data_IF_973849129917
#
_entry.id   IF_973849129917
#
_cell.length_a   1.000
_cell.length_b   1.000
_cell.length_c   1.000
_cell.angle_alpha   90.00
_cell.angle_beta   90.00
_cell.angle_gamma   90.00
#
_symmetry.space_group_name_H-M   'P 1'
#
loop_
_entity.id
_entity.type
_entity.pdbx_description
1 polymer ?
#
# COMPACT_ATOMS: atom_id res chain seq x y z
N UNK A 1 -40.50 5.23 -6.13
CA UNK A 1 -38.83 5.09 -5.81
C UNK A 1 -38.73 6.93 -6.73
N UNK A 2 -38.83 7.72 -6.12
CA UNK A 2 -38.14 8.96 -6.67
C UNK A 2 -36.96 9.31 -7.78
N UNK A 3 -37.35 9.59 -8.93
CA UNK A 3 -36.24 9.74 -9.86
C UNK A 3 -35.04 10.52 -9.91
N UNK A 4 -33.59 9.97 -9.76
CA UNK A 4 -32.74 10.40 -9.27
C UNK A 4 -32.21 11.66 -10.58
N UNK A 5 -31.96 12.71 -9.72
CA UNK A 5 -31.87 13.99 -10.68
C UNK A 5 -30.02 14.54 -10.48
N UNK A 6 -29.72 15.30 -11.41
CA UNK A 6 -28.79 16.18 -10.85
C UNK A 6 -29.10 17.20 -9.45
N UNK A 7 -30.12 17.43 -8.92
CA UNK A 7 -30.34 18.28 -8.24
C UNK A 7 -29.77 17.74 -6.71
N UNK A 8 -31.02 16.49 -6.92
CA UNK A 8 -30.63 15.48 -5.64
C UNK A 8 -29.09 15.10 -5.27
N UNK A 9 -28.66 14.76 -6.25
CA UNK A 9 -26.98 14.33 -6.82
C UNK A 9 -26.09 15.47 -5.82
N UNK A 10 -26.48 16.94 -6.38
CA UNK A 10 -26.10 18.02 -5.37
C UNK A 10 -26.24 17.91 -4.05
N UNK A 11 -27.58 17.65 -3.85
CA UNK A 11 -27.50 18.03 -2.54
C UNK A 11 -27.13 16.89 -1.17
N UNK A 12 -26.68 15.95 -1.71
CA UNK A 12 -26.19 14.43 -1.50
C UNK A 12 -25.13 15.03 -1.29
N UNK A 13 -24.36 15.35 -1.87
CA UNK A 13 -22.61 15.27 -2.45
C UNK A 13 -22.47 16.57 -1.49
N UNK A 14 -23.24 17.08 -1.13
CA UNK A 14 -22.66 18.54 -0.70
C UNK A 14 -22.19 19.33 -1.84
N UNK A 15 -22.30 19.70 -3.15
CA UNK A 15 -21.59 19.99 -4.31
C UNK A 15 -23.44 21.14 -5.03
N UNK A 16 -22.67 22.39 -6.01
CA UNK A 16 -23.44 22.64 -6.66
C UNK A 16 -23.44 21.49 -7.75
N UNK A 17 -25.02 22.22 -8.34
CA UNK A 17 -25.75 21.54 -9.81
C UNK A 17 -24.45 21.63 -10.66
N UNK A 18 -24.07 22.85 -10.99
CA UNK A 18 -23.22 22.74 -12.13
C UNK A 18 -21.60 21.80 -11.46
N UNK A 19 -21.10 21.92 -10.82
CA UNK A 19 -19.85 20.88 -10.55
C UNK A 19 -20.52 19.31 -10.40
N UNK A 20 -21.64 18.84 -9.95
CA UNK A 20 -22.64 17.42 -10.78
C UNK A 20 -22.27 17.46 -12.35
N UNK A 21 -22.94 18.79 -12.90
CA UNK A 21 -23.56 18.30 -14.37
C UNK A 21 -21.79 18.08 -15.57
N UNK A 22 -21.06 18.95 -14.89
CA UNK A 22 -19.33 18.91 -15.29
C UNK A 22 -18.73 17.80 -14.61
N UNK A 23 -18.38 17.51 -13.77
CA UNK A 23 -18.59 15.86 -13.36
C UNK A 23 -18.70 14.42 -14.42
N UNK A 24 -20.40 15.19 -14.49
CA UNK A 24 -20.97 13.74 -15.18
C UNK A 24 -20.16 13.84 -16.80
N UNK A 25 -19.70 15.04 -17.49
CA UNK A 25 -19.55 15.46 -18.57
C UNK A 25 -17.69 15.11 -18.81
N UNK A 26 -17.20 14.83 -17.52
CA UNK A 26 -15.72 14.35 -17.59
C UNK A 26 -15.12 15.96 -17.67
N UNK A 27 -15.25 16.78 -17.65
CA UNK A 27 -14.76 18.22 -17.60
C UNK A 27 -13.49 18.31 -16.57
N UNK A 28 -12.50 18.47 -17.09
CA UNK A 28 -10.97 18.90 -16.47
C UNK A 28 -11.14 19.65 -15.63
N UNK A 29 -11.53 20.84 -15.15
CA UNK A 29 -12.37 21.83 -14.69
C UNK A 29 -12.54 20.98 -13.02
N UNK A 30 -13.25 19.92 -13.19
CA UNK A 30 -13.32 19.11 -11.52
C UNK A 30 -12.07 18.39 -11.34
N UNK A 31 -12.09 18.69 -9.98
CA UNK A 31 -11.09 17.59 -9.58
C UNK A 31 -11.47 15.97 -9.36
N UNK A 32 -10.26 15.15 -9.94
CA UNK A 32 -10.57 13.33 -9.98
C UNK A 32 -11.48 13.14 -9.01
N UNK A 33 -11.03 13.48 -7.67
CA UNK A 33 -11.77 12.56 -6.24
C UNK A 33 -13.28 13.46 -6.39
N UNK A 34 -13.62 14.34 -7.03
CA UNK A 34 -14.83 14.91 -7.26
C UNK A 34 -15.67 14.15 -7.91
N UNK A 35 -15.13 14.54 -9.19
CA UNK A 35 -15.46 13.29 -10.45
C UNK A 35 -16.44 12.27 -10.60
N UNK A 36 -15.29 11.04 -9.73
CA UNK A 36 -15.52 9.91 -9.06
C UNK A 36 -16.68 9.73 -8.06
N UNK A 37 -16.59 11.19 -6.91
CA UNK A 37 -17.71 10.62 -6.08
C UNK A 37 -19.15 10.62 -6.40
N UNK A 38 -19.32 11.64 -7.94
CA UNK A 38 -20.27 11.80 -8.50
C UNK A 38 -20.65 11.08 -9.53
N UNK A 39 -20.22 10.30 -10.44
CA UNK A 39 -20.18 9.08 -11.13
C UNK A 39 -20.57 7.66 -10.10
N UNK A 40 -19.51 7.64 -9.03
CA UNK A 40 -19.97 6.40 -8.21
C UNK A 40 -21.34 6.81 -7.33
N UNK A 41 -22.05 8.13 -7.16
CA UNK A 41 -23.09 8.02 -7.22
C UNK A 41 -24.52 8.00 -8.36
N UNK A 42 -23.91 8.35 -8.86
CA UNK A 42 -24.78 8.11 -10.39
C UNK A 42 -25.12 7.06 -10.53
N UNK A 43 -24.11 6.04 -10.89
CA UNK A 43 -23.82 4.78 -11.04
C UNK A 43 -24.94 3.88 -10.22
N UNK A 44 -24.53 4.23 -8.75
CA UNK A 44 -25.55 3.55 -7.59
C UNK A 44 -26.83 3.97 -7.98
N UNK A 45 -27.02 5.09 -8.18
CA UNK A 45 -28.61 5.15 -8.24
C UNK A 45 -29.20 5.36 -9.85
N UNK A 46 -28.61 4.42 -10.75
CA UNK A 46 -29.28 4.76 -11.47
C UNK A 46 -29.18 5.66 -12.64
N UNK A 47 -28.79 6.95 -12.68
CA UNK A 47 -28.74 7.90 -13.35
C UNK A 47 -28.01 7.97 -14.45
N UNK A 48 -26.78 7.02 -14.52
CA UNK A 48 -26.11 6.67 -15.80
C UNK A 48 -26.76 5.05 -16.68
N UNK A 49 -27.02 5.22 -17.53
CA UNK A 49 -27.68 3.53 -18.17
C UNK A 49 -26.88 2.44 -17.43
N UNK A 50 -27.23 1.34 -17.73
CA UNK A 50 -26.04 0.35 -17.68
C UNK A 50 -24.83 0.02 -18.59
N UNK A 51 -24.85 0.68 -19.42
CA UNK A 51 -23.87 0.53 -20.73
C UNK A 51 -22.98 2.02 -20.52
N UNK A 52 -22.57 2.58 -19.82
CA UNK A 52 -21.82 3.35 -18.49
C UNK A 52 -20.81 2.98 -17.96
N UNK A 53 -19.47 2.27 -18.93
CA UNK A 53 -18.39 1.86 -18.54
C UNK A 53 -17.87 3.61 -17.73
N UNK A 54 -18.20 3.78 -16.24
CA UNK A 54 -17.14 4.12 -15.42
C UNK A 54 -16.16 3.24 -15.38
N UNK A 55 -14.87 3.78 -16.27
CA UNK A 55 -13.56 2.98 -15.70
C UNK A 55 -13.45 3.78 -14.13
N UNK A 56 -13.77 2.80 -13.10
CA UNK A 56 -12.93 2.76 -12.01
C UNK A 56 -11.54 3.48 -11.83
N UNK A 57 -11.33 5.33 -12.17
CA UNK A 57 -10.72 5.40 -11.79
C UNK A 57 -10.23 5.19 -10.52
N UNK A 58 -9.50 4.19 -10.49
CA UNK A 58 -8.97 3.36 -8.92
C UNK A 58 -8.25 4.87 -8.06
N UNK A 59 -9.03 5.27 -7.46
CA UNK A 59 -8.76 5.98 -6.29
C UNK A 59 -7.27 5.98 -6.23
N UNK A 60 -5.80 7.34 -6.85
CA UNK A 60 -4.78 6.91 -7.28
C UNK A 60 -4.55 5.55 -6.06
N UNK A 61 -4.24 4.18 -6.03
CA UNK A 61 -3.72 3.48 -5.31
C UNK A 61 -2.92 3.52 -4.56
N UNK A 62 -3.50 4.26 -3.35
CA UNK A 62 -2.16 4.36 -2.23
C UNK A 62 -1.07 3.33 -2.40
N UNK A 63 -0.33 3.60 -2.89
CA UNK A 63 0.71 2.28 -3.36
C UNK A 63 1.08 1.52 -1.93
N UNK A 64 0.81 0.72 -1.56
CA UNK A 64 0.71 -0.32 -0.31
C UNK A 64 1.98 -0.80 -0.69
N UNK A 65 3.12 -0.56 0.22
CA UNK A 65 4.06 -1.15 0.31
C UNK A 65 4.32 -2.68 1.15
N UNK A 66 5.33 -3.30 0.72
CA UNK A 66 4.82 -4.76 1.58
C UNK A 66 6.67 -4.68 1.98
N UNK A 67 7.19 -4.58 3.70
CA UNK A 67 8.71 -4.72 3.96
C UNK A 67 8.54 -6.03 5.06
N UNK A 68 9.79 -6.37 4.83
CA UNK A 68 10.45 -7.38 5.24
C UNK A 68 11.36 -6.90 6.38
N UNK A 69 11.02 -7.21 7.51
CA UNK A 69 12.05 -7.39 8.62
C UNK A 69 13.06 -8.58 8.96
N UNK A 70 13.68 -8.63 8.69
CA UNK A 70 14.58 -9.95 8.51
C UNK A 70 15.76 -9.74 10.21
N UNK A 71 15.30 -10.31 10.94
CA UNK A 71 16.29 -10.69 12.18
C UNK A 71 16.79 -11.85 12.94
N UNK A 72 17.57 -11.66 13.58
CA UNK A 72 18.75 -13.36 14.20
C UNK A 72 18.01 -13.47 15.21
N UNK A 73 17.62 -14.80 16.13
CA UNK A 73 17.30 -15.05 17.08
C UNK A 73 17.69 -14.30 18.21
N UNK A 74 19.09 -13.93 18.54
CA UNK A 74 19.37 -12.84 19.42
C UNK A 74 18.83 -11.65 19.72
N UNK A 75 17.49 -11.52 20.11
CA UNK A 75 16.83 -10.46 20.31
C UNK A 75 17.07 -9.58 21.92
N UNK A 76 18.00 -8.93 22.00
CA UNK A 76 17.98 -7.99 22.78
C UNK A 76 16.54 -7.18 22.71
N UNK A 77 16.05 -6.53 23.94
CA UNK A 77 15.33 -6.11 23.87
C UNK A 77 14.76 -4.74 23.28
N UNK A 78 16.09 -3.89 23.13
CA UNK A 78 16.62 -3.01 22.21
C UNK A 78 16.18 -3.12 20.79
N UNK A 79 16.53 -4.18 20.27
CA UNK A 79 16.03 -5.10 18.54
C UNK A 79 14.07 -4.85 18.85
N UNK A 80 13.42 -5.19 19.87
CA UNK A 80 12.07 -5.42 19.75
C UNK A 80 11.46 -3.94 19.09
N UNK A 81 12.32 -3.11 20.52
CA UNK A 81 11.84 -1.48 19.75
C UNK A 81 11.82 -0.83 18.17
N UNK A 82 13.22 -1.26 17.88
CA UNK A 82 13.66 -1.25 17.09
C UNK A 82 12.08 -1.69 15.47
N UNK A 83 11.92 -2.70 15.71
CA UNK A 83 11.10 -3.65 15.09
C UNK A 83 9.70 -2.72 15.59
N UNK A 84 9.15 -2.51 16.46
CA UNK A 84 8.15 -1.46 16.58
C UNK A 84 8.07 -0.56 15.93
N UNK A 85 9.09 0.52 16.35
CA UNK A 85 9.45 1.60 15.46
C UNK A 85 8.82 1.54 14.05
N UNK A 86 9.97 0.98 13.23
CA UNK A 86 9.90 0.65 12.04
C UNK A 86 8.27 -0.10 11.65
N UNK A 87 7.50 -1.06 12.00
CA UNK A 87 6.60 -1.01 12.28
C UNK A 87 4.91 -0.09 12.36
N UNK A 88 5.23 0.68 13.49
CA UNK A 88 4.62 1.86 13.22
C UNK A 88 4.74 2.87 12.46
N UNK A 89 5.90 3.32 11.95
CA UNK A 89 6.53 4.26 11.19
C UNK A 89 5.73 3.58 9.64
N UNK A 90 5.70 2.23 9.74
CA UNK A 90 5.39 1.73 7.91
C UNK A 90 4.14 1.79 8.08
N UNK A 91 3.13 1.27 9.45
CA UNK A 91 1.59 1.60 9.40
C UNK A 91 1.18 3.15 8.50
N UNK A 92 2.01 3.93 9.73
CA UNK A 92 1.56 5.31 9.31
C UNK A 92 1.42 6.00 7.80
N UNK A 93 2.17 5.17 6.94
CA UNK A 93 2.52 5.05 5.82
C UNK A 93 2.21 4.20 4.60
N UNK A 94 1.24 3.33 5.01
CA UNK A 94 0.42 2.59 3.82
C UNK A 94 1.45 1.23 3.70
N UNK A 95 2.21 1.34 4.71
CA UNK A 95 2.97 -0.11 4.41
C UNK A 95 3.32 -1.06 5.27
N UNK A 96 3.04 -2.25 4.92
CA UNK A 96 2.90 -3.81 5.88
C UNK A 96 4.42 -4.28 6.02
N UNK A 97 4.42 -4.15 7.36
CA UNK A 97 5.63 -4.85 7.81
C UNK A 97 5.55 -6.46 8.12
N UNK A 98 6.42 -7.45 7.84
CA UNK A 98 6.27 -8.91 8.45
C UNK A 98 7.26 -9.05 8.80
N UNK A 99 7.50 -9.65 9.95
CA UNK A 99 8.79 -9.97 10.48
C UNK A 99 9.55 -11.74 10.34
N UNK A 100 10.61 -11.56 10.14
CA UNK A 100 11.33 -13.16 9.88
C UNK A 100 12.14 -13.06 10.67
N UNK A 101 12.30 -14.06 11.83
CA UNK A 101 13.46 -14.64 12.46
C UNK A 101 14.40 -15.31 11.67
N UNK A 102 15.68 -15.38 11.40
CA UNK A 102 16.63 -16.03 10.51
C UNK A 102 17.46 -17.30 12.07
N UNK A 103 17.10 -18.31 11.64
CA UNK A 103 18.19 -19.31 12.75
C UNK A 103 19.57 -19.38 12.52
N UNK A 104 20.22 -19.66 13.43
CA UNK A 104 21.43 -19.64 13.02
C UNK A 104 21.96 -21.20 12.04
N UNK A 105 21.17 -22.10 11.93
CA UNK A 105 20.98 -23.11 10.93
C UNK A 105 20.27 -22.71 9.87
N UNK A 106 19.18 -21.61 9.45
CA UNK A 106 19.21 -21.02 7.93
C UNK A 106 20.15 -20.01 7.57
N UNK A 107 21.12 -19.36 8.52
CA UNK A 107 21.79 -18.41 8.14
C UNK A 107 23.18 -19.36 7.60
N UNK A 108 23.45 -20.55 8.40
CA UNK A 108 24.90 -21.32 8.00
C UNK A 108 24.03 -21.95 6.06
N UNK A 109 23.22 -22.79 6.89
CA UNK A 109 22.84 -23.58 5.24
C UNK A 109 22.14 -22.43 4.03
N UNK A 110 21.58 -21.02 4.09
CA UNK A 110 21.33 -20.19 3.46
C UNK A 110 20.02 -20.45 3.00
N UNK A 111 19.29 -20.66 4.10
CA UNK A 111 18.01 -21.07 3.75
C UNK A 111 16.73 -19.84 3.77
N UNK A 112 16.22 -19.60 3.03
CA UNK A 112 15.57 -18.17 2.88
C UNK A 112 14.93 -18.52 3.43
N UNK A 113 14.14 -17.27 4.39
CA UNK A 113 13.07 -16.98 5.22
C UNK A 113 11.51 -17.08 4.61
N UNK A 114 10.21 -17.90 4.81
CA UNK A 114 9.26 -18.43 4.76
C UNK A 114 8.88 -16.76 4.57
N UNK A 115 7.65 -16.63 3.55
CA UNK A 115 7.48 -15.44 3.09
C UNK A 115 8.08 -14.66 2.52
N UNK A 116 8.71 -14.68 1.60
CA UNK A 116 9.65 -14.13 0.62
C UNK A 116 8.87 -14.49 -0.72
N UNK A 117 8.33 -13.49 -0.90
CA UNK A 117 7.76 -13.23 -2.30
C UNK A 117 7.64 -12.10 -3.49
N UNK A 118 7.33 -12.18 -4.69
CA UNK A 118 7.34 -11.06 -5.35
C UNK A 118 6.09 -9.90 -4.42
N UNK A 119 5.75 -9.96 -4.02
CA UNK A 119 5.11 -8.93 -3.56
C UNK A 119 5.68 -7.80 -2.03
N UNK A 120 7.43 -8.10 -2.06
CA UNK A 120 8.27 -7.77 -1.05
C UNK A 120 8.75 -6.65 -1.28
N UNK A 121 8.46 -5.45 -1.63
CA UNK A 121 9.37 -4.41 -1.93
C UNK A 121 10.59 -4.12 -1.16
N UNK A 122 10.81 -4.26 0.19
CA UNK A 122 12.04 -4.03 0.54
C UNK A 122 12.16 -5.12 1.72
N UNK A 123 13.80 -5.22 2.01
CA UNK A 123 14.03 -5.65 3.46
C UNK A 123 14.92 -5.26 4.35
N UNK A 124 14.31 -5.25 5.46
CA UNK A 124 15.40 -4.56 6.02
C UNK A 124 16.21 -5.20 7.25
N UNK A 125 17.40 -5.83 7.35
CA UNK A 125 18.46 -6.74 7.87
C UNK A 125 18.44 -5.65 9.32
N UNK A 126 17.64 -6.41 10.69
CA UNK A 126 18.30 -6.16 11.73
C UNK A 126 19.65 -6.87 12.04
N UNK A 127 20.48 -6.00 12.55
CA UNK A 127 21.86 -6.82 13.29
C UNK A 127 22.64 -7.59 11.31
N UNK A 128 23.82 -7.83 11.63
CA UNK A 128 24.80 -8.36 10.24
C UNK A 128 24.48 -9.83 10.19
N UNK A 129 24.20 -10.07 9.07
CA UNK A 129 23.62 -11.07 7.84
C UNK A 129 25.32 -11.97 7.40
N UNK A 130 25.20 -12.76 7.29
CA UNK A 130 26.64 -13.06 6.31
C UNK A 130 26.22 -12.77 5.13
N UNK A 131 27.32 -12.20 4.34
CA UNK A 131 27.34 -11.49 2.64
C UNK A 131 26.64 -12.62 2.09
N UNK A 132 26.97 -13.80 1.87
CA UNK A 132 26.58 -14.97 1.08
C UNK A 132 25.21 -14.63 1.60
N UNK A 133 24.77 -14.64 2.62
CA UNK A 133 23.42 -14.97 2.75
C UNK A 133 22.53 -13.25 2.09
N UNK A 134 22.89 -12.51 2.21
CA UNK A 134 22.50 -10.91 1.61
C UNK A 134 22.81 -11.32 0.41
N UNK A 135 23.96 -11.46 -0.30
CA UNK A 135 23.65 -11.61 -2.04
C UNK A 135 22.95 -12.95 -2.50
N UNK A 136 22.50 -13.65 -1.84
CA UNK A 136 21.23 -14.44 -2.57
C UNK A 136 20.01 -13.51 -2.46
N UNK A 137 19.57 -12.85 -1.10
CA UNK A 137 18.72 -12.16 -1.88
C UNK A 137 18.52 -10.97 -2.84
N UNK A 138 19.87 -10.25 -2.60
CA UNK A 138 20.22 -9.30 -3.88
C UNK A 138 19.73 -9.54 -4.83
N UNK A 139 20.57 -11.03 -5.38
CA UNK A 139 20.42 -12.18 -6.75
C UNK A 139 19.11 -12.56 -6.98
N UNK A 140 18.07 -12.10 -5.98
CA UNK A 140 16.50 -12.66 -6.17
C UNK A 140 15.72 -11.06 -6.64
N UNK A 141 16.79 -10.30 -6.67
CA UNK A 141 15.95 -8.61 -7.12
C UNK A 141 15.75 -7.94 -5.88
N UNK A 142 15.62 -8.40 -4.62
CA UNK A 142 14.97 -7.20 -3.28
C UNK A 142 16.34 -6.33 -3.10
N UNK A 143 15.30 -5.48 -2.87
CA UNK A 143 15.91 -3.86 -2.31
C UNK A 143 16.41 -3.90 -1.01
N UNK A 144 18.08 -4.41 -0.10
CA UNK A 144 17.86 -4.78 1.19
C UNK A 144 18.87 -3.18 1.84
N UNK A 145 18.30 -3.16 3.16
CA UNK A 145 18.86 -2.20 3.75
C UNK A 145 19.38 -2.46 4.95
N UNK A 146 20.69 -2.58 5.32
CA UNK A 146 21.11 -3.11 7.22
C UNK A 146 20.72 -2.03 7.94
N UNK A 147 20.41 -2.32 8.80
CA UNK A 147 20.14 -1.54 10.49
C UNK A 147 21.21 -2.13 10.68
N UNK A 148 21.80 -0.91 11.88
CA UNK A 148 23.17 -1.23 13.14
C UNK A 148 24.56 -1.74 11.77
N UNK A 149 25.34 -0.97 11.14
CA UNK A 149 26.03 -1.62 11.46
C UNK A 149 27.50 -1.06 12.11
N UNK A 150 27.92 -1.72 12.78
CA UNK A 150 28.95 -1.09 13.62
C UNK A 150 30.27 -1.60 12.36
N UNK A 151 31.18 -0.32 12.29
CA UNK A 151 32.25 -0.03 11.57
C UNK A 151 33.42 -0.06 12.65
#
# INVERSE_FOLDING_TARGET
MGKVTIQSMAKELGLSRNTVAMALKDDPKVAPVTRERVLRMAKRNGYLGENVYVEEVRAPQEKHYNIMVLRTRDAAVYWDRVVSGISEEASLNNCQTRVAVVTEREEENGILPLGLNENIDAIFCIKMLPLEYMQKLVNLGYRIFQLDHYC
#
